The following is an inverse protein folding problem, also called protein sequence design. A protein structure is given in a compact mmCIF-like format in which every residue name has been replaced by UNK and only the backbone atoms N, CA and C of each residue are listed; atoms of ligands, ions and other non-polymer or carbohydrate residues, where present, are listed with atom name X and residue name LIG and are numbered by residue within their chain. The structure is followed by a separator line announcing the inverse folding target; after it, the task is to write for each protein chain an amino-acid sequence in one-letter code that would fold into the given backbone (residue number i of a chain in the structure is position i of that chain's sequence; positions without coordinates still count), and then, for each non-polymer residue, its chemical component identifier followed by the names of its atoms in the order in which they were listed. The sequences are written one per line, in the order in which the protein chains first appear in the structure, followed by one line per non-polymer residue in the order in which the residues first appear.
data_IF_117877348720
#
_entry.id   IF_117877348720
#
_cell.length_a   1.000
_cell.length_b   1.000
_cell.length_c   1.000
_cell.angle_alpha   90.00
_cell.angle_beta   90.00
_cell.angle_gamma   90.00
#
_symmetry.space_group_name_H-M   'P 1'
#
loop_
_entity.id
_entity.type
_entity.pdbx_description
1 polymer ?
#
# COMPACT_ATOMS: atom_id res chain seq x y z
N UNK A 1 -7.67 26.88 -85.61
CA UNK A 1 -8.01 25.67 -84.98
C UNK A 1 -7.81 25.85 -83.60
N UNK A 2 -9.08 25.70 -82.70
CA UNK A 2 -9.48 25.69 -81.45
C UNK A 2 -9.04 24.47 -80.92
N UNK A 3 -8.25 24.35 -79.73
CA UNK A 3 -8.85 23.85 -78.19
C UNK A 3 -8.98 24.20 -77.03
N UNK A 4 -9.70 24.49 -76.59
CA UNK A 4 -9.98 24.98 -75.33
C UNK A 4 -9.62 23.42 -74.38
N UNK A 5 -9.34 23.79 -73.08
CA UNK A 5 -9.44 22.88 -71.96
C UNK A 5 -9.11 24.03 -70.60
N UNK A 6 -10.20 23.44 -69.72
CA UNK A 6 -10.74 24.52 -68.57
C UNK A 6 -9.96 24.35 -66.72
N UNK A 7 -10.28 25.33 -66.98
CA UNK A 7 -9.81 25.58 -65.51
C UNK A 7 -10.29 24.90 -63.88
N UNK A 8 -9.12 24.11 -63.41
CA UNK A 8 -9.65 23.09 -62.75
C UNK A 8 -9.54 23.77 -61.60
N UNK A 9 -10.59 24.48 -60.72
CA UNK A 9 -10.36 25.31 -59.22
C UNK A 9 -10.19 24.44 -58.20
N UNK A 10 -9.23 24.68 -57.17
CA UNK A 10 -8.94 23.63 -56.29
C UNK A 10 -9.73 24.59 -55.05
N UNK A 11 -10.42 23.75 -54.18
CA UNK A 11 -11.12 24.32 -52.71
C UNK A 11 -10.53 23.76 -52.10
N UNK A 12 -10.06 24.54 -50.94
CA UNK A 12 -8.71 24.17 -50.01
C UNK A 12 -9.92 24.26 -48.41
N UNK A 13 -10.49 23.30 -48.32
CA UNK A 13 -11.00 23.22 -47.22
C UNK A 13 -10.51 23.13 -46.03
N UNK A 14 -9.77 24.18 -45.39
CA UNK A 14 -9.42 24.50 -44.26
C UNK A 14 -10.21 23.60 -42.74
N UNK A 15 -10.04 22.08 -42.39
CA UNK A 15 -10.91 21.87 -41.53
C UNK A 15 -10.35 22.35 -40.57
N UNK A 16 -10.70 23.12 -39.66
CA UNK A 16 -10.17 24.02 -38.45
C UNK A 16 -10.87 22.61 -37.32
N UNK A 17 -9.90 22.12 -36.93
CA UNK A 17 -10.51 20.64 -35.77
C UNK A 17 -10.32 21.85 -34.24
N UNK A 18 -11.54 22.67 -33.91
CA UNK A 18 -11.86 23.68 -32.70
C UNK A 18 -12.13 22.20 -31.92
N UNK A 19 -10.57 21.48 -31.33
CA UNK A 19 -11.28 20.34 -29.90
C UNK A 19 -11.14 20.99 -29.07
N UNK A 20 -12.13 21.24 -28.59
CA UNK A 20 -11.63 21.83 -27.18
C UNK A 20 -11.08 20.66 -26.44
N UNK A 21 -9.40 21.12 -25.98
CA UNK A 21 -8.59 20.43 -25.32
C UNK A 21 -9.79 20.58 -23.89
N UNK A 22 -10.20 19.23 -23.61
CA UNK A 22 -10.73 18.71 -22.56
C UNK A 22 -9.63 18.68 -21.51
N UNK A 23 -9.67 19.86 -20.70
CA UNK A 23 -8.30 20.08 -19.72
C UNK A 23 -8.66 18.69 -18.33
N UNK A 24 -7.74 17.39 -18.75
CA UNK A 24 -7.58 16.78 -18.08
C UNK A 24 -7.59 16.61 -16.84
N UNK A 25 -8.67 16.40 -15.45
CA UNK A 25 -8.49 16.88 -14.35
C UNK A 25 -6.57 16.15 -13.62
N UNK A 26 -5.90 17.18 -13.30
CA UNK A 26 -4.89 16.56 -12.47
C UNK A 26 -5.27 16.15 -11.31
N UNK A 27 -5.16 15.02 -10.54
CA UNK A 27 -5.33 14.94 -9.47
C UNK A 27 -4.38 15.88 -8.53
N UNK A 28 -5.49 16.25 -7.40
CA UNK A 28 -5.33 17.40 -6.43
C UNK A 28 -5.08 15.90 -4.99
N UNK A 29 -3.92 16.78 -4.19
CA UNK A 29 -3.57 15.70 -3.11
C UNK A 29 -4.57 16.66 -2.22
N UNK A 30 -5.16 15.60 -1.47
CA UNK A 30 -5.76 16.27 -0.14
C UNK A 30 -4.88 17.74 0.80
N UNK A 31 -5.70 18.45 1.20
CA UNK A 31 -5.13 19.62 1.26
C UNK A 31 -4.68 19.57 2.83
N UNK A 32 -4.98 18.32 3.66
CA UNK A 32 -5.05 18.12 5.06
C UNK A 32 -4.38 16.59 5.10
N UNK A 33 -3.97 16.14 6.14
CA UNK A 33 -3.71 14.37 6.44
C UNK A 33 -4.12 14.44 7.86
N UNK A 34 -6.01 13.82 8.42
CA UNK A 34 -5.97 13.43 9.54
C UNK A 34 -5.36 12.45 10.49
N UNK A 35 -4.79 13.17 12.18
CA UNK A 35 -4.45 12.92 12.94
C UNK A 35 -4.83 10.87 13.37
N UNK A 36 -3.78 10.02 13.26
CA UNK A 36 -4.93 8.76 13.84
C UNK A 36 -5.82 8.87 14.82
N UNK A 37 -6.64 8.17 14.69
CA UNK A 37 -7.76 8.35 16.50
C UNK A 37 -8.26 6.78 16.68
N UNK A 38 -7.84 6.10 15.51
CA UNK A 38 -8.21 4.08 15.80
C UNK A 38 -7.03 3.28 16.17
N UNK A 39 -6.79 2.57 16.83
CA UNK A 39 -5.24 1.43 16.94
C UNK A 39 -6.36 0.33 16.95
N UNK A 40 -5.77 -0.13 15.53
CA UNK A 40 -6.20 -1.64 15.53
C UNK A 40 -4.87 -2.53 15.81
N UNK A 41 -5.37 -4.05 16.68
CA UNK A 41 -4.12 -4.67 16.85
C UNK A 41 -4.44 -5.94 16.18
N UNK A 42 -3.44 -6.52 15.30
CA UNK A 42 -3.54 -7.76 14.71
C UNK A 42 -2.36 -8.49 15.54
N UNK A 43 -2.76 -10.29 16.14
CA UNK A 43 -1.91 -11.28 16.08
C UNK A 43 -2.10 -12.13 15.31
N UNK A 44 -1.23 -12.96 15.16
CA UNK A 44 -0.97 -14.02 14.06
C UNK A 44 0.56 -14.89 14.17
N UNK A 45 1.01 -15.55 13.35
CA UNK A 45 1.97 -16.66 13.69
C UNK A 45 2.64 -16.54 12.15
N UNK A 46 3.94 -16.28 12.33
CA UNK A 46 4.90 -16.53 10.62
C UNK A 46 5.69 -17.96 11.01
N UNK A 47 5.41 -19.02 10.25
CA UNK A 47 6.06 -20.16 9.85
C UNK A 47 7.45 -19.68 9.45
N UNK A 48 8.68 -20.53 9.30
CA UNK A 48 9.78 -20.69 8.16
C UNK A 48 9.77 -19.89 7.24
N UNK A 49 9.70 -19.04 6.55
CA UNK A 49 10.05 -18.30 5.56
C UNK A 49 8.23 -17.84 4.78
N UNK A 50 7.62 -17.61 6.03
CA UNK A 50 6.60 -17.48 5.90
C UNK A 50 5.57 -16.09 5.86
N UNK A 51 4.47 -15.84 5.58
CA UNK A 51 3.96 -14.77 5.28
C UNK A 51 2.58 -14.94 5.91
N UNK A 52 2.17 -14.28 6.84
CA UNK A 52 0.77 -13.66 7.57
C UNK A 52 0.24 -12.05 7.16
N UNK A 53 -0.74 -11.92 7.17
CA UNK A 53 -1.42 -10.82 6.38
C UNK A 53 -2.76 -9.99 7.12
N UNK A 54 -3.04 -9.25 7.07
CA UNK A 54 -4.47 -8.45 8.08
C UNK A 54 -4.41 -7.48 7.24
N UNK A 55 -5.95 -7.50 6.72
CA UNK A 55 -6.66 -6.52 6.07
C UNK A 55 -6.90 -5.26 7.35
N UNK A 56 -7.03 -3.97 6.79
CA UNK A 56 -7.71 -2.71 7.64
C UNK A 56 -8.16 -1.81 6.21
N UNK A 57 -8.63 -0.73 7.35
CA UNK A 57 -9.45 0.20 6.08
C UNK A 57 -9.25 1.56 6.77
N UNK A 58 -9.00 2.26 5.85
CA UNK A 58 -8.35 4.00 6.15
C UNK A 58 -9.70 4.46 5.46
N UNK A 59 -10.73 5.11 6.62
CA UNK A 59 -11.83 5.35 5.52
C UNK A 59 -11.88 7.69 5.03
N UNK A 60 -10.95 8.07 6.09
CA UNK A 60 -10.59 9.26 5.24
C UNK A 60 -9.19 9.45 4.98
N UNK A 61 -8.60 10.11 4.34
CA UNK A 61 -7.24 10.49 3.87
C UNK A 61 -6.53 10.84 5.32
N UNK A 62 -5.03 10.25 5.75
CA UNK A 62 -4.38 10.34 6.88
C UNK A 62 -3.41 9.67 6.82
N UNK A 63 -2.87 10.01 8.25
CA UNK A 63 -1.57 9.32 8.89
C UNK A 63 -1.72 8.01 9.76
N UNK A 64 -1.06 7.15 8.92
CA UNK A 64 -0.84 5.63 9.34
C UNK A 64 0.62 5.31 9.69
N UNK A 65 0.16 5.12 10.86
CA UNK A 65 1.35 4.20 12.10
C UNK A 65 1.43 3.04 12.36
N UNK A 66 2.23 2.23 11.92
CA UNK A 66 2.61 0.77 12.13
C UNK A 66 3.41 0.08 12.67
N UNK A 67 2.96 -0.49 13.60
CA UNK A 67 4.54 -0.83 14.91
C UNK A 67 4.31 -2.09 15.63
N UNK A 68 5.31 -3.32 14.72
CA UNK A 68 5.42 -4.45 15.46
C UNK A 68 5.65 -4.35 16.91
N UNK A 69 4.76 -4.41 18.02
CA UNK A 69 4.91 -4.76 19.23
C UNK A 69 5.45 -5.52 19.88
N UNK A 70 5.27 -6.86 19.63
CA UNK A 70 5.66 -8.00 20.38
C UNK A 70 6.08 -9.42 19.47
N UNK A 71 6.90 -10.00 19.37
CA UNK A 71 6.99 -11.29 19.25
C UNK A 71 7.26 -12.24 20.39
N UNK A 72 6.81 -13.95 19.97
CA UNK A 72 7.14 -14.42 21.08
C UNK A 72 6.86 -15.70 20.29
N UNK A 73 7.54 -16.53 21.19
CA UNK A 73 7.68 -18.91 20.19
C UNK A 73 6.36 -19.06 20.24
N UNK A 74 5.66 -19.70 19.35
CA UNK A 74 4.93 -19.92 18.80
C UNK A 74 3.79 -20.87 20.01
N UNK A 75 5.23 -21.88 20.13
CA UNK A 75 4.77 -23.06 21.20
C UNK A 75 4.62 -23.13 22.22
N UNK A 76 5.10 -21.86 22.86
CA UNK A 76 5.07 -21.78 24.20
C UNK A 76 5.52 -20.03 24.59
N UNK A 77 3.96 -19.14 24.78
CA UNK A 77 3.86 -18.27 25.03
C UNK A 77 4.18 -17.81 26.69
N UNK A 78 5.17 -18.96 26.86
CA UNK A 78 5.62 -18.40 28.79
C UNK A 78 6.87 -18.17 28.54
N UNK A 79 7.58 -18.72 27.54
CA UNK A 79 9.18 -17.95 26.91
C UNK A 79 8.80 -16.35 27.05
N UNK A 80 10.08 -15.66 27.46
CA UNK A 80 10.21 -14.67 27.01
C UNK A 80 10.31 -14.21 25.68
N UNK A 81 9.69 -12.85 24.87
CA UNK A 81 9.70 -12.27 23.83
C UNK A 81 11.21 -12.36 23.15
N UNK A 82 10.79 -12.78 22.12
CA UNK A 82 12.74 -12.82 20.89
C UNK A 82 13.15 -12.15 20.72
N UNK A 83 13.63 -11.13 21.90
CA UNK A 83 14.03 -9.85 21.65
C UNK A 83 15.55 -10.08 20.76
N UNK A 84 15.23 -9.56 19.80
CA UNK A 84 16.59 -9.53 18.67
C UNK A 84 15.68 -10.80 17.14
N UNK A 85 14.69 -11.42 17.31
CA UNK A 85 14.57 -11.47 16.32
C UNK A 85 13.85 -10.74 15.40
N UNK A 86 14.41 -10.34 14.33
CA UNK A 86 13.68 -9.04 13.15
C UNK A 86 13.01 -9.86 11.83
N UNK A 87 11.40 -9.58 11.71
CA UNK A 87 10.59 -9.58 10.34
C UNK A 87 10.50 -8.66 9.73
N UNK A 88 9.99 -9.02 8.41
CA UNK A 88 10.03 -8.21 7.61
C UNK A 88 8.41 -7.57 8.20
N UNK A 89 8.36 -6.36 8.31
CA UNK A 89 7.32 -5.77 8.44
C UNK A 89 6.65 -4.80 7.10
N UNK A 90 5.53 -5.14 6.92
CA UNK A 90 5.10 -4.19 5.45
C UNK A 90 4.06 -3.59 5.47
N UNK A 91 3.39 -2.54 4.58
CA UNK A 91 2.05 -1.79 4.54
C UNK A 91 2.17 -1.94 3.02
N UNK A 92 0.67 -2.66 2.18
CA UNK A 92 0.24 -2.95 1.39
C UNK A 92 -0.92 -2.56 0.95
N UNK A 93 -1.24 -2.96 -0.52
CA UNK A 93 -2.89 -3.50 -0.86
C UNK A 93 -2.87 -4.31 -0.92
N UNK A 94 -4.14 -4.91 -0.60
CA UNK A 94 -4.81 -5.98 -1.12
C UNK A 94 -4.28 -6.45 -2.52
N UNK A 95 -4.01 -7.56 -2.50
CA UNK A 95 -3.27 -8.23 -3.83
C UNK A 95 -4.45 -9.10 -4.53
N UNK A 96 -4.59 -7.90 -6.11
CA UNK A 96 -5.61 -8.97 -6.57
C UNK A 96 -5.47 -10.17 -7.59
N UNK A 97 -4.41 -10.94 -7.25
CA UNK A 97 -3.57 -11.70 -7.83
C UNK A 97 -3.47 -12.85 -7.15
N UNK A 98 -3.47 -12.83 -5.87
CA UNK A 98 -3.29 -13.72 -5.01
C UNK A 98 -4.40 -13.18 -3.52
N UNK A 99 -5.49 -13.89 -3.68
CA UNK A 99 -6.62 -13.83 -2.30
C UNK A 99 -6.10 -14.30 -0.85
N UNK A 100 -5.84 -12.82 0.03
CA UNK A 100 -5.28 -12.94 1.01
C UNK A 100 -4.03 -11.97 1.11
N UNK A 101 -3.37 -11.99 0.26
CA UNK A 101 -1.96 -11.39 0.16
C UNK A 101 -2.01 -10.08 0.02
N UNK A 102 -0.85 -9.56 0.92
CA UNK A 102 -0.75 -7.57 0.92
C UNK A 102 0.58 -7.49 -0.13
N UNK A 103 -0.03 -7.09 -1.30
CA UNK A 103 0.75 -6.78 -2.07
C UNK A 103 1.65 -5.22 -1.49
N UNK A 104 2.81 -5.24 -1.59
CA UNK A 104 3.66 -4.20 -0.66
C UNK A 104 3.91 -3.16 -1.39
N UNK A 105 3.89 -2.07 -0.42
CA UNK A 105 3.95 -1.09 -0.87
C UNK A 105 5.46 0.04 -0.33
N UNK A 106 5.28 -0.44 1.23
CA UNK A 106 6.42 0.00 2.14
C UNK A 106 6.94 -1.05 3.13
N UNK A 107 7.73 -1.46 2.84
CA UNK A 107 8.55 -3.08 4.20
C UNK A 107 9.44 -2.10 4.99
N UNK A 108 10.00 -2.92 6.37
CA UNK A 108 11.25 -2.53 6.95
C UNK A 108 11.38 -3.69 7.95
N UNK A 109 12.82 -3.75 8.32
CA UNK A 109 13.17 -4.63 8.79
C UNK A 109 13.10 -4.97 10.67
N UNK A 110 11.79 -4.96 10.80
CA UNK A 110 11.45 -4.52 12.60
C UNK A 110 11.66 -6.01 13.53
N UNK A 111 12.06 -5.42 14.67
CA UNK A 111 12.23 -5.54 16.10
C UNK A 111 10.91 -5.29 16.50
N UNK A 112 10.29 -6.20 17.47
CA UNK A 112 9.42 -5.30 18.89
C UNK A 112 9.78 -3.92 19.44
N UNK A 113 8.96 -3.04 19.29
CA UNK A 113 9.08 -1.92 19.59
C UNK A 113 8.08 -1.08 20.27
N UNK A 114 7.79 0.04 20.97
CA UNK A 114 7.17 0.70 21.67
C UNK A 114 7.23 2.09 20.45
N UNK A 115 7.99 2.11 19.41
CA UNK A 115 7.92 3.14 18.10
C UNK A 115 7.47 2.99 16.84
N UNK A 116 6.69 3.22 16.53
CA UNK A 116 6.21 2.98 14.62
C UNK A 116 7.30 2.65 13.95
N UNK A 117 7.75 1.19 13.41
CA UNK A 117 8.53 1.59 12.22
C UNK A 117 8.40 1.84 11.02
N UNK A 118 7.16 1.32 10.95
CA UNK A 118 6.28 2.19 9.53
C UNK A 118 5.53 3.61 10.06
N UNK A 119 5.80 4.71 9.04
CA UNK A 119 5.12 5.99 9.29
C UNK A 119 4.82 6.95 7.75
N UNK A 120 3.34 6.95 7.63
CA UNK A 120 3.19 7.76 6.63
C UNK A 120 1.76 8.07 6.37
N UNK A 121 1.47 8.87 5.31
CA UNK A 121 0.08 9.20 4.84
C UNK A 121 -0.81 8.26 3.70
N UNK A 122 -2.02 7.88 4.37
CA UNK A 122 -2.66 6.73 3.48
C UNK A 122 -3.81 7.83 2.39
N UNK A 123 -4.43 7.63 1.29
CA UNK A 123 -5.52 7.98 1.04
C UNK A 123 -6.65 7.09 1.68
N UNK A 124 -7.89 7.26 1.51
CA UNK A 124 -9.23 6.67 1.81
C UNK A 124 -9.27 5.23 1.23
N UNK A 125 -8.93 4.17 1.94
CA UNK A 125 -8.78 2.76 0.99
C UNK A 125 -8.83 1.40 1.93
N UNK A 126 -9.23 0.20 0.73
CA UNK A 126 -8.47 -1.11 1.95
C UNK A 126 -6.86 -1.05 1.92
N UNK A 127 -6.34 -1.23 2.69
CA UNK A 127 -5.34 -1.49 2.78
C UNK A 127 -4.47 -2.72 3.63
N UNK A 128 -3.07 -3.43 3.40
CA UNK A 128 -3.15 -4.54 4.54
C UNK A 128 -1.68 -4.46 5.25
N UNK A 129 -0.99 -4.83 6.25
CA UNK A 129 -0.23 -5.19 6.66
C UNK A 129 0.16 -6.62 6.74
N UNK A 130 1.38 -6.45 6.57
CA UNK A 130 1.66 -8.17 6.50
C UNK A 130 3.21 -8.69 7.32
N UNK A 131 3.25 -9.33 7.81
CA UNK A 131 4.61 -9.63 8.81
C UNK A 131 5.02 -11.46 7.59
N UNK A 132 6.51 -11.30 7.52
CA UNK A 132 7.22 -12.26 7.03
C UNK A 132 8.46 -12.45 7.20
N UNK A 133 8.50 -13.44 7.39
CA UNK A 133 10.50 -14.10 7.39
C UNK A 133 10.66 -14.46 6.70
N UNK A 134 12.19 -13.51 6.87
CA UNK A 134 13.22 -12.57 5.99
C UNK A 134 13.87 -13.92 5.38
N UNK A 135 13.69 -14.89 6.22
CA UNK A 135 14.77 -16.25 6.32
C UNK A 135 15.70 -16.67 7.74
N UNK A 136 14.82 -15.95 8.76
CA UNK A 136 15.70 -16.24 9.98
C UNK A 136 15.03 -16.59 11.03
N UNK A 137 13.88 -17.28 10.85
CA UNK A 137 13.22 -18.59 11.57
C UNK A 137 13.70 -19.45 11.58
N UNK A 138 14.07 -20.20 12.94
CA UNK A 138 13.99 -21.53 13.15
C UNK A 138 12.96 -22.22 13.42
N UNK A 139 11.94 -21.80 13.77
CA UNK A 139 10.96 -22.17 14.27
C UNK A 139 9.46 -20.88 13.99
N UNK A 140 8.26 -21.50 14.49
CA UNK A 140 6.84 -20.45 14.12
C UNK A 140 6.98 -19.69 15.05
N UNK A 141 6.87 -18.46 15.05
CA UNK A 141 6.43 -17.19 15.96
C UNK A 141 5.34 -16.75 16.04
N UNK A 142 5.04 -16.41 17.11
CA UNK A 142 3.45 -15.22 17.20
C UNK A 142 4.13 -14.12 16.91
N UNK A 143 3.38 -12.87 16.93
CA UNK A 143 3.09 -11.93 16.95
C UNK A 143 2.08 -11.05 16.84
N UNK A 144 2.09 -9.60 17.76
CA UNK A 144 1.14 -8.54 17.63
C UNK A 144 2.26 -7.31 16.87
N UNK A 145 0.84 -6.75 15.76
CA UNK A 145 1.18 -5.60 15.26
C UNK A 145 0.18 -4.73 15.45
N UNK A 146 0.11 -3.24 16.06
CA UNK A 146 -0.92 -2.38 15.69
C UNK A 146 -1.11 -1.43 14.85
N UNK A 147 -1.88 -1.01 13.91
CA UNK A 147 -1.73 -0.28 12.72
C UNK A 147 -3.06 0.96 13.60
N UNK A 148 -2.29 2.09 13.72
CA UNK A 148 -2.96 3.22 13.82
C UNK A 148 -3.07 3.96 12.82
N UNK A 149 -4.97 4.87 12.24
CA UNK A 149 -4.94 5.38 11.53
C UNK A 149 -6.44 6.45 11.65
N UNK A 150 -6.56 7.15 10.95
CA UNK A 150 -7.75 7.87 11.00
C UNK A 150 -9.24 6.95 11.63
#
# INVERSE_FOLDING_TARGET
MNRLFPVLGVIVLTAACSGDVASTPVPTQPGSFAPPTVVETFTGTVSILGTDSHPFNVPVPGEVDVTLTRIEPATDTSAPPAAGTALTLAIGLPSQTVLGSCATVQSVSATPSSTPQIKGHALASAFCVSVTDPGNLTDSISYTVTVAHP
#
